data_IF_386164594246
#
_entry.id   IF_386164594246
#
_cell.length_a   1.000
_cell.length_b   1.000
_cell.length_c   1.000
_cell.angle_alpha   90.00
_cell.angle_beta   90.00
_cell.angle_gamma   90.00
#
_symmetry.space_group_name_H-M   'P 1'
#
loop_
_entity.id
_entity.type
_entity.pdbx_description
1 polymer ?
#
# COMPACT_ATOMS: atom_id res chain seq x y z
N UNK A 1 15.77 -72.03 3.15
CA UNK A 1 15.74 -70.69 2.03
C UNK A 1 16.22 -69.14 2.53
N UNK A 2 17.28 -69.11 2.09
CA UNK A 2 18.40 -68.13 2.63
C UNK A 2 17.55 -66.73 1.76
N UNK A 3 17.31 -65.74 2.68
CA UNK A 3 16.76 -64.15 2.75
C UNK A 3 18.12 -64.01 1.87
N UNK A 4 18.15 -63.09 0.14
CA UNK A 4 18.90 -62.01 0.08
C UNK A 4 18.76 -60.70 0.58
N UNK A 5 20.08 -60.17 1.12
CA UNK A 5 19.97 -58.79 1.72
C UNK A 5 19.62 -57.83 1.03
N UNK A 6 19.62 -58.26 -0.31
CA UNK A 6 19.21 -56.86 -1.16
C UNK A 6 17.62 -56.95 -1.59
N UNK A 7 17.06 -58.43 -1.01
CA UNK A 7 15.42 -58.53 -1.07
C UNK A 7 14.98 -58.06 0.05
N UNK A 8 15.56 -58.06 0.94
CA UNK A 8 14.85 -57.41 2.32
C UNK A 8 14.78 -56.15 2.29
N UNK A 9 16.27 -55.28 1.57
CA UNK A 9 16.20 -53.81 2.00
C UNK A 9 15.47 -53.57 0.81
N UNK A 10 15.22 -53.88 -0.34
CA UNK A 10 14.28 -53.58 -1.17
C UNK A 10 12.51 -53.40 -0.88
N UNK A 11 12.57 -54.72 -0.01
CA UNK A 11 11.04 -55.00 0.61
C UNK A 11 10.55 -53.71 1.62
N UNK A 12 11.41 -53.25 2.15
CA UNK A 12 11.47 -52.45 3.31
C UNK A 12 11.31 -50.93 2.59
N UNK A 13 11.90 -50.93 1.50
CA UNK A 13 12.07 -49.47 0.70
C UNK A 13 10.65 -49.63 0.28
N UNK A 14 9.74 -50.76 -0.40
CA UNK A 14 8.82 -50.29 -0.77
C UNK A 14 7.82 -50.41 0.13
N UNK A 15 7.67 -50.76 1.46
CA UNK A 15 6.59 -50.69 2.61
C UNK A 15 6.68 -49.36 3.07
N UNK A 16 8.18 -48.78 2.88
CA UNK A 16 7.91 -47.20 3.55
C UNK A 16 7.39 -45.82 2.40
N UNK A 17 7.04 -46.48 1.47
CA UNK A 17 6.33 -45.91 0.16
C UNK A 17 5.14 -45.53 0.53
N UNK A 18 4.63 -47.00 0.69
CA UNK A 18 3.39 -47.69 0.80
C UNK A 18 2.62 -46.95 2.43
N UNK A 19 3.12 -47.13 3.48
CA UNK A 19 3.03 -46.21 4.66
C UNK A 19 3.25 -44.70 4.18
N UNK A 20 3.63 -44.15 3.42
CA UNK A 20 3.60 -42.62 3.27
C UNK A 20 2.01 -42.34 3.23
N UNK A 21 1.57 -41.31 4.24
CA UNK A 21 0.24 -40.52 4.11
C UNK A 21 0.31 -39.18 3.83
N UNK A 22 0.49 -38.83 2.35
CA UNK A 22 0.31 -37.74 1.54
C UNK A 22 -0.56 -36.46 2.11
N UNK A 23 -0.12 -35.86 2.78
CA UNK A 23 -1.21 -34.78 3.13
C UNK A 23 -1.95 -33.86 1.88
N UNK A 24 -3.61 -33.95 2.25
CA UNK A 24 -4.52 -33.57 1.17
C UNK A 24 -4.34 -32.24 1.03
N UNK A 25 -3.58 -30.97 1.73
CA UNK A 25 -3.73 -29.77 2.16
C UNK A 25 -2.36 -29.54 1.10
N UNK A 26 -3.31 -28.67 0.39
CA UNK A 26 -2.15 -27.72 -0.80
C UNK A 26 -1.76 -26.79 0.05
N UNK A 27 -0.12 -26.68 0.68
CA UNK A 27 0.00 -24.87 1.35
C UNK A 27 0.14 -23.48 0.28
N UNK A 28 -0.36 -22.70 -0.39
CA UNK A 28 0.12 -21.66 -0.35
C UNK A 28 1.66 -21.21 -0.14
N UNK A 29 2.36 -20.53 -0.75
CA UNK A 29 3.58 -19.36 -0.27
C UNK A 29 3.01 -18.68 0.42
N UNK A 30 3.95 -18.40 1.73
CA UNK A 30 3.58 -17.31 2.50
C UNK A 30 4.04 -15.84 1.95
N UNK A 31 2.75 -15.34 1.51
CA UNK A 31 3.61 -14.28 1.27
C UNK A 31 2.80 -13.45 2.24
N UNK A 32 3.20 -11.83 2.33
CA UNK A 32 2.49 -10.68 2.80
C UNK A 32 2.06 -9.54 2.03
N UNK A 33 0.72 -9.76 1.89
CA UNK A 33 0.52 -8.53 1.12
C UNK A 33 -0.34 -7.43 2.20
N UNK A 34 -0.34 -6.02 2.05
CA UNK A 34 -0.96 -4.99 3.20
C UNK A 34 -1.46 -4.14 2.14
N UNK A 35 -2.14 -3.59 1.19
CA UNK A 35 -2.33 -2.73 0.92
C UNK A 35 -3.76 -2.35 0.46
N UNK A 36 -5.06 -3.47 0.50
CA UNK A 36 -5.37 -2.86 1.35
C UNK A 36 -6.63 -2.47 2.58
N UNK A 37 -5.33 -2.37 3.20
CA UNK A 37 -5.39 -2.14 4.65
C UNK A 37 -4.69 -0.38 4.72
N UNK A 38 -4.07 -0.42 3.85
CA UNK A 38 -3.05 1.24 3.74
C UNK A 38 -3.48 2.08 2.60
N UNK A 39 -4.52 1.79 2.03
CA UNK A 39 -5.05 3.05 1.09
C UNK A 39 -6.64 2.43 0.74
N UNK A 40 -7.37 3.46 0.11
CA UNK A 40 -8.55 3.44 -0.11
C UNK A 40 -8.94 3.23 -1.53
N UNK A 41 -9.61 2.34 -1.82
CA UNK A 41 -10.02 2.56 -3.14
C UNK A 41 -10.93 3.27 -3.97
N UNK A 42 -10.71 3.73 -5.51
CA UNK A 42 -11.54 4.26 -6.48
C UNK A 42 -11.91 3.42 -6.97
N UNK A 43 -13.63 3.16 -6.43
CA UNK A 43 -13.87 2.24 -7.22
C UNK A 43 -15.24 2.77 -8.53
N UNK A 44 -15.48 4.32 -8.70
CA UNK A 44 -16.07 4.58 -10.01
C UNK A 44 -15.10 4.26 -10.82
N UNK A 45 -14.37 3.60 -10.96
CA UNK A 45 -13.85 3.30 -12.67
C UNK A 45 -14.08 2.30 -13.18
N UNK A 46 -14.46 2.05 -14.71
CA UNK A 46 -14.78 1.30 -15.01
C UNK A 46 -13.46 0.36 -16.13
N UNK A 47 -14.26 -0.83 -16.82
CA UNK A 47 -12.51 -1.56 -17.56
C UNK A 47 -12.77 -0.78 -18.62
N UNK A 48 -13.28 0.15 -19.19
CA UNK A 48 -13.57 0.84 -20.36
C UNK A 48 -12.89 2.24 -20.29
N UNK A 49 -12.60 2.73 -19.09
CA UNK A 49 -11.53 3.52 -18.92
C UNK A 49 -9.75 3.53 -18.78
N UNK A 50 -9.57 4.39 -19.55
CA UNK A 50 -7.84 4.26 -19.84
C UNK A 50 -6.97 5.17 -18.74
N UNK A 51 -7.66 6.30 -18.60
CA UNK A 51 -7.35 7.30 -17.40
C UNK A 51 -8.41 7.90 -16.15
N UNK A 52 -7.77 7.20 -15.14
CA UNK A 52 -8.28 7.72 -13.83
C UNK A 52 -7.47 9.34 -13.62
N UNK A 53 -8.98 10.49 -13.60
CA UNK A 53 -8.33 11.94 -13.15
C UNK A 53 -9.32 12.46 -12.18
N UNK A 54 -8.91 13.46 -11.29
CA UNK A 54 -9.30 14.42 -10.60
C UNK A 54 -9.22 15.75 -10.93
N UNK A 55 -9.78 16.56 -10.49
CA UNK A 55 -9.26 17.83 -10.87
C UNK A 55 -9.25 19.15 -9.15
N UNK A 56 -8.43 19.77 -9.22
CA UNK A 56 -8.45 20.64 -8.50
C UNK A 56 -8.79 22.20 -8.35
N UNK A 57 -9.56 22.81 -7.28
CA UNK A 57 -9.85 24.30 -7.60
C UNK A 57 -9.13 24.95 -6.81
N UNK A 58 -8.25 26.01 -7.49
CA UNK A 58 -7.42 27.25 -6.83
C UNK A 58 -9.09 28.60 -7.05
N UNK A 59 -8.98 29.91 -5.66
CA UNK A 59 -9.63 30.41 -5.95
C UNK A 59 -8.15 31.70 -5.99
N UNK A 60 -8.66 32.39 -6.90
CA UNK A 60 -7.75 33.99 -6.89
C UNK A 60 -8.92 35.20 -6.75
N UNK A 61 -8.32 36.00 -5.85
CA UNK A 61 -9.31 37.09 -5.80
C UNK A 61 -8.69 38.17 -7.09
N UNK A 62 -9.08 38.42 -7.49
CA UNK A 62 -8.46 39.54 -8.94
C UNK A 62 -8.94 40.79 -8.20
N UNK A 63 -8.03 41.47 -8.71
CA UNK A 63 -8.04 43.09 -8.06
C UNK A 63 -8.66 43.36 -6.41
N UNK A 64 -7.39 43.62 -5.49
CA UNK A 64 -7.22 43.69 -4.43
C UNK A 64 -7.24 45.55 -3.83
N UNK A 65 -8.49 45.74 -3.61
CA UNK A 65 -8.87 47.23 -3.38
C UNK A 65 -7.71 47.44 -2.43
N UNK A 66 -7.40 47.16 -1.73
CA UNK A 66 -6.27 47.59 -0.77
C UNK A 66 -5.00 46.62 -0.30
N UNK A 67 -3.63 47.38 -0.08
CA UNK A 67 -2.16 46.77 -0.25
C UNK A 67 -2.20 45.46 1.07
N UNK A 68 -2.81 45.31 1.72
CA UNK A 68 -3.10 44.44 2.63
C UNK A 68 -3.66 42.83 2.26
N UNK A 69 -4.05 42.80 0.92
CA UNK A 69 -4.61 41.76 0.52
C UNK A 69 -6.12 41.01 0.78
N UNK A 70 -6.50 42.36 1.49
CA UNK A 70 -7.78 42.09 2.32
C UNK A 70 -8.87 42.60 1.32
N UNK A 71 -10.02 42.31 1.10
CA UNK A 71 -10.97 42.76 0.14
C UNK A 71 -12.30 43.38 1.18
N UNK A 72 -11.44 45.04 1.74
CA UNK A 72 -12.19 45.80 2.13
C UNK A 72 -12.96 46.68 1.42
N UNK A 73 -14.18 47.01 1.65
CA UNK A 73 -14.75 48.09 0.55
C UNK A 73 -15.05 49.25 1.45
N UNK A 74 -15.18 50.91 0.87
CA UNK A 74 -15.50 51.97 1.78
C UNK A 74 -16.79 51.79 1.68
N UNK A 75 -17.84 52.51 1.90
CA UNK A 75 -19.19 52.99 1.39
C UNK A 75 -19.82 53.12 0.31
N UNK A 76 -18.17 53.82 -0.59
CA UNK A 76 -18.82 54.78 -1.82
C UNK A 76 -17.78 53.69 -2.56
N UNK A 77 -17.38 52.18 -2.41
CA UNK A 77 -16.82 51.76 -3.64
C UNK A 77 -17.88 51.53 -4.81
N UNK A 78 -17.13 51.69 -5.82
CA UNK A 78 -17.76 51.40 -6.79
C UNK A 78 -17.19 50.10 -7.97
N UNK A 79 -15.74 49.43 -7.29
CA UNK A 79 -14.76 48.45 -7.85
C UNK A 79 -15.21 47.82 -6.89
N UNK A 80 -15.60 46.42 -7.08
CA UNK A 80 -15.32 45.19 -6.34
C UNK A 80 -14.27 43.78 -6.86
N UNK A 81 -13.51 43.53 -5.88
CA UNK A 81 -12.81 41.81 -6.43
C UNK A 81 -13.40 41.31 -6.57
N UNK A 82 -13.11 40.62 -7.85
CA UNK A 82 -13.82 39.27 -8.76
C UNK A 82 -12.90 38.12 -7.93
N UNK A 83 -14.01 36.98 -8.00
CA UNK A 83 -13.43 35.63 -7.60
C UNK A 83 -13.51 35.21 -9.01
N UNK A 84 -11.90 34.64 -9.57
CA UNK A 84 -11.34 33.75 -10.63
C UNK A 84 -11.27 32.66 -10.02
N UNK A 85 -11.90 31.32 -10.40
CA UNK A 85 -12.00 30.15 -10.54
C UNK A 85 -10.46 29.21 -11.56
N UNK A 86 -9.84 29.17 -10.85
CA UNK A 86 -8.83 28.34 -11.61
C UNK A 86 -9.24 26.59 -11.78
N UNK A 87 -8.79 25.60 -12.75
CA UNK A 87 -9.36 24.04 -12.64
C UNK A 87 -8.56 23.81 -13.19
N UNK A 88 -7.94 22.94 -12.39
CA UNK A 88 -6.55 22.08 -13.06
C UNK A 88 -6.78 20.49 -13.21
N UNK A 89 -6.82 20.09 -13.76
CA UNK A 89 -6.73 18.30 -14.15
C UNK A 89 -6.06 17.33 -14.05
N UNK A 90 -5.52 16.37 -13.14
CA UNK A 90 -4.81 15.54 -13.27
C UNK A 90 -5.30 14.26 -13.45
N UNK A 91 -4.62 13.49 -14.43
CA UNK A 91 -5.01 12.41 -14.90
C UNK A 91 -3.90 10.85 -14.64
N UNK A 92 -4.33 10.19 -14.42
CA UNK A 92 -3.22 8.95 -13.76
C UNK A 92 -3.64 7.56 -14.97
N UNK A 93 -2.62 6.85 -15.96
CA UNK A 93 -2.58 5.79 -16.25
C UNK A 93 -3.80 4.62 -15.41
N UNK A 94 -4.54 4.01 -15.89
CA UNK A 94 -5.38 2.80 -15.78
C UNK A 94 -5.02 1.88 -16.73
N UNK A 95 -4.00 0.74 -16.11
CA UNK A 95 -3.57 -0.63 -16.39
C UNK A 95 -4.13 -1.55 -16.86
N UNK A 96 -4.22 -2.68 -17.65
CA UNK A 96 -4.93 -3.70 -17.87
C UNK A 96 -4.07 -4.63 -17.44
N UNK A 97 -4.33 -5.86 -16.68
CA UNK A 97 -3.92 -6.75 -15.98
C UNK A 97 -4.48 -7.73 -16.18
N UNK A 98 -3.84 -8.96 -16.24
CA UNK A 98 -4.87 -10.64 -17.39
C UNK A 98 -3.71 -11.45 -16.99
N UNK A 99 -4.40 -12.90 -16.61
CA UNK A 99 -3.91 -13.78 -16.75
C UNK A 99 -5.07 -15.04 -16.88
N UNK A 100 -4.32 -15.80 -17.81
CA UNK A 100 -5.10 -16.90 -18.33
C UNK A 100 -4.72 -18.36 -17.32
N UNK A 101 -5.82 -19.14 -16.95
CA UNK A 101 -5.63 -20.47 -16.42
C UNK A 101 -6.44 -21.37 -17.25
N UNK A 102 -4.99 -22.59 -17.47
CA UNK A 102 -5.15 -23.76 -18.33
C UNK A 102 -5.38 -25.01 -17.80
N UNK A 103 -6.44 -25.45 -18.06
CA UNK A 103 -6.32 -26.99 -17.21
C UNK A 103 -6.82 -27.91 -18.82
N UNK A 104 -5.75 -28.90 -18.47
CA UNK A 104 -6.21 -30.57 -19.60
C UNK A 104 -7.48 -31.42 -19.17
N UNK A 105 -8.06 -31.54 -19.87
CA UNK A 105 -8.97 -32.45 -19.75
C UNK A 105 -8.33 -33.97 -18.70
N UNK A 106 -7.41 -34.60 -19.26
CA UNK A 106 -6.81 -35.31 -18.78
C UNK A 106 -6.33 -35.33 -16.60
N UNK A 107 -5.62 -33.85 -16.85
CA UNK A 107 -5.83 -33.25 -15.70
C UNK A 107 -6.54 -32.86 -14.99
N UNK A 108 -7.72 -32.93 -15.49
CA UNK A 108 -8.62 -32.70 -14.12
C UNK A 108 -9.22 -34.02 -14.00
N UNK A 109 -9.56 -35.20 -14.84
CA UNK A 109 -9.40 -36.06 -14.72
C UNK A 109 -8.67 -37.09 -13.61
N UNK A 110 -7.27 -36.30 -13.41
CA UNK A 110 -6.71 -37.41 -12.88
C UNK A 110 -6.81 -36.23 -11.24
N UNK A 111 -6.64 -35.38 -11.43
CA UNK A 111 -6.78 -34.91 -10.11
C UNK A 111 -8.28 -34.84 -9.50
N UNK A 112 -9.26 -35.29 -9.96
CA UNK A 112 -10.91 -35.60 -9.52
C UNK A 112 -10.41 -37.40 -8.97
N UNK A 113 -9.67 -37.70 -9.45
CA UNK A 113 -9.07 -39.57 -9.30
C UNK A 113 -8.71 -39.49 -7.50
N UNK A 114 -7.05 -38.53 -7.44
CA UNK A 114 -6.61 -38.46 -6.48
C UNK A 114 -7.16 -37.42 -4.96
N UNK A 115 -8.75 -36.91 -5.74
CA UNK A 115 -9.07 -36.24 -4.42
C UNK A 115 -8.25 -34.18 -4.11
N UNK A 116 -7.88 -34.11 -5.60
CA UNK A 116 -7.01 -32.72 -5.49
C UNK A 116 -8.09 -31.93 -5.89
N UNK A 117 -8.27 -30.61 -5.22
CA UNK A 117 -8.65 -29.57 -6.63
C UNK A 117 -7.56 -28.81 -7.22
N UNK A 118 -7.14 -29.00 -8.30
CA UNK A 118 -6.19 -28.17 -9.16
C UNK A 118 -6.92 -27.25 -9.15
N UNK A 119 -8.20 -27.45 -9.96
CA UNK A 119 -8.74 -25.70 -10.38
C UNK A 119 -8.88 -24.66 -9.31
N UNK A 120 -9.08 -24.87 -8.22
CA UNK A 120 -9.24 -23.81 -7.10
C UNK A 120 -7.60 -23.65 -6.33
N UNK A 121 -6.61 -24.94 -6.43
CA UNK A 121 -5.45 -24.07 -6.42
C UNK A 121 -4.55 -23.27 -7.22
N UNK A 122 -5.37 -23.30 -8.68
CA UNK A 122 -4.90 -22.04 -9.77
C UNK A 122 -5.21 -21.11 -9.51
N UNK A 123 -6.65 -21.00 -9.13
CA UNK A 123 -7.21 -19.95 -8.46
C UNK A 123 -6.89 -19.14 -7.49
N UNK A 124 -6.46 -19.62 -6.56
CA UNK A 124 -6.00 -19.28 -5.42
C UNK A 124 -4.60 -18.96 -5.91
N UNK A 125 -3.44 -19.03 -6.79
CA UNK A 125 -2.53 -19.12 -7.05
C UNK A 125 -2.24 -17.65 -8.13
N UNK A 126 -3.67 -17.74 -8.56
CA UNK A 126 -3.81 -16.25 -9.34
C UNK A 126 -4.29 -15.23 -8.45
N UNK A 127 -4.99 -15.31 -7.89
CA UNK A 127 -5.62 -13.91 -6.71
C UNK A 127 -3.98 -13.90 -5.60
N UNK A 128 -3.03 -14.58 -5.13
CA UNK A 128 -2.29 -14.29 -4.66
C UNK A 128 -1.13 -13.25 -5.25
N UNK A 129 -0.85 -14.13 -6.87
CA UNK A 129 -0.35 -12.96 -7.74
C UNK A 129 -0.82 -11.50 -8.29
N UNK A 130 -1.86 -11.24 -8.29
CA UNK A 130 -2.65 -10.44 -8.33
C UNK A 130 -2.72 -9.18 -6.62
N UNK A 131 -3.12 -9.96 -5.93
CA UNK A 131 -2.44 -9.10 -4.48
C UNK A 131 -1.45 -8.98 -4.50
N UNK A 132 -0.12 -9.39 -4.90
CA UNK A 132 1.20 -9.45 -4.48
C UNK A 132 1.53 -8.33 -5.90
N UNK A 133 1.22 -8.06 -7.12
CA UNK A 133 1.16 -7.15 -8.21
C UNK A 133 0.47 -5.81 -7.70
N UNK A 134 -1.08 -5.73 -6.83
CA UNK A 134 -1.29 -4.52 -6.71
C UNK A 134 -1.11 -4.28 -5.50
N UNK A 135 -0.09 -5.32 -4.57
CA UNK A 135 0.67 -4.58 -3.48
C UNK A 135 1.81 -3.96 -3.55
N UNK A 136 2.82 -4.32 -4.85
CA UNK A 136 3.60 -3.39 -5.62
C UNK A 136 3.55 -2.37 -6.51
N UNK A 137 2.48 -2.23 -6.68
CA UNK A 137 1.84 -0.90 -7.54
C UNK A 137 1.47 -0.05 -6.57
N UNK A 138 1.10 -0.39 -5.62
CA UNK A 138 0.17 0.59 -4.29
C UNK A 138 1.32 1.12 -3.49
N UNK A 139 2.69 0.39 -3.49
CA UNK A 139 3.93 1.31 -2.79
C UNK A 139 4.62 1.76 -3.67
N UNK A 140 5.35 0.89 -4.42
CA UNK A 140 5.90 1.70 -5.20
C UNK A 140 6.03 2.21 -6.67
N UNK A 141 4.43 1.43 -7.33
CA UNK A 141 4.23 1.54 -8.46
C UNK A 141 4.96 0.53 -9.78
N UNK A 142 5.20 1.41 -11.27
CA UNK A 142 5.59 0.36 -12.17
C UNK A 142 6.83 1.55 -12.60
N UNK A 143 8.01 1.27 -12.93
CA UNK A 143 8.89 2.52 -12.98
C UNK A 143 8.84 1.83 -14.68
N UNK A 144 8.71 0.80 -15.44
CA UNK A 144 8.00 0.75 -16.93
C UNK A 144 6.92 1.47 -17.15
N UNK A 145 5.84 1.80 -16.86
CA UNK A 145 4.67 2.42 -17.05
C UNK A 145 5.00 3.80 -16.40
N UNK A 146 6.26 4.61 -16.36
CA UNK A 146 6.74 5.13 -14.98
C UNK A 146 4.93 5.88 -13.88
N UNK A 147 4.63 5.29 -13.32
CA UNK A 147 4.14 4.77 -12.56
C UNK A 147 4.20 4.98 -10.81
N UNK A 148 4.17 5.89 -9.93
CA UNK A 148 4.89 6.25 -8.78
C UNK A 148 3.40 5.71 -8.01
N UNK A 149 4.22 4.78 -6.90
CA UNK A 149 3.19 4.36 -5.37
C UNK A 149 3.77 5.31 -4.66
N UNK A 150 2.67 4.84 -3.53
CA UNK A 150 2.80 5.73 -2.22
C UNK A 150 4.06 5.77 -1.52
N UNK A 151 4.82 5.42 -1.62
CA UNK A 151 6.24 5.08 -0.89
C UNK A 151 7.05 6.37 -1.71
N UNK A 152 6.62 6.72 -3.04
CA UNK A 152 7.80 7.34 -4.03
C UNK A 152 7.09 8.77 -4.78
N UNK A 153 5.93 9.24 -4.45
CA UNK A 153 5.35 10.06 -5.45
C UNK A 153 6.42 11.16 -5.36
N UNK A 154 6.48 11.90 -6.64
CA UNK A 154 6.97 13.21 -6.73
C UNK A 154 7.01 14.48 -6.39
N UNK A 155 5.52 14.71 -5.80
CA UNK A 155 4.97 15.65 -5.54
C UNK A 155 5.46 16.39 -3.78
N UNK A 156 6.16 14.36 -2.92
CA UNK A 156 6.31 15.09 -1.42
C UNK A 156 7.75 14.72 -1.42
N UNK A 157 8.72 16.04 -1.84
CA UNK A 157 9.97 16.15 -1.28
C UNK A 157 10.18 15.45 0.42
N UNK A 158 11.01 14.82 0.22
CA UNK A 158 11.58 13.97 1.58
C UNK A 158 12.31 14.90 2.65
N UNK A 159 12.11 14.62 3.90
CA UNK A 159 12.88 15.12 4.79
C UNK A 159 14.41 14.45 5.19
N UNK A 160 15.12 14.49 6.02
CA UNK A 160 15.96 13.45 6.48
C UNK A 160 15.66 13.66 7.81
N UNK A 161 15.90 12.32 8.37
CA UNK A 161 16.25 12.28 9.98
C UNK A 161 17.07 13.18 10.41
N UNK A 162 17.16 13.35 12.05
CA UNK A 162 18.54 13.75 11.86
C UNK A 162 19.24 12.90 12.63
N UNK A 163 18.88 11.53 13.16
CA UNK A 163 19.74 10.19 13.50
C UNK A 163 19.40 9.19 13.03
N UNK A 164 19.90 8.09 12.36
CA UNK A 164 19.16 6.73 12.55
C UNK A 164 18.70 6.39 13.66
N UNK A 165 17.31 5.69 14.03
CA UNK A 165 16.68 4.96 14.97
C UNK A 165 17.76 4.06 15.56
N UNK A 166 18.04 2.90 14.62
CA UNK A 166 19.09 1.98 15.82
C UNK A 166 20.33 2.39 17.01
N UNK A 167 20.63 3.98 16.69
CA UNK A 167 21.26 4.61 17.41
C UNK A 167 20.79 5.90 18.42
N UNK A 168 19.48 5.55 17.92
CA UNK A 168 18.55 6.65 19.15
C UNK A 168 18.29 6.19 19.95
N UNK A 169 17.94 7.25 20.79
CA UNK A 169 17.17 7.02 22.60
C UNK A 169 15.52 7.34 21.70
N UNK A 170 14.76 6.73 23.16
CA UNK A 170 13.34 6.39 22.83
C UNK A 170 12.61 7.66 22.77
N UNK A 171 13.29 9.22 23.22
CA UNK A 171 13.11 10.48 23.13
C UNK A 171 13.60 11.30 21.83
N UNK A 172 14.41 11.08 21.19
CA UNK A 172 15.09 10.97 20.17
C UNK A 172 14.43 10.66 18.69
N UNK A 173 13.48 9.46 19.24
CA UNK A 173 12.59 8.70 18.26
C UNK A 173 11.58 9.56 17.82
N UNK A 174 11.16 9.75 19.44
CA UNK A 174 9.59 10.28 19.30
C UNK A 174 9.97 11.54 18.73
N UNK A 175 10.67 12.69 19.15
CA UNK A 175 11.30 14.06 18.89
C UNK A 175 11.24 13.88 17.47
N UNK A 176 11.87 12.82 16.41
CA UNK A 176 11.41 12.48 15.06
C UNK A 176 10.43 11.72 14.60
N UNK A 177 9.56 11.55 15.23
CA UNK A 177 7.77 11.50 14.51
C UNK A 177 7.35 12.50 14.88
N UNK A 178 7.24 13.15 15.98
CA UNK A 178 6.64 14.28 15.97
C UNK A 178 7.30 15.28 15.43
N UNK A 179 8.09 15.55 14.76
CA UNK A 179 8.73 16.31 13.59
C UNK A 179 8.27 16.43 12.35
N UNK A 180 8.01 14.96 12.05
CA UNK A 180 7.61 14.54 10.64
C UNK A 180 5.99 14.72 11.24
N UNK A 181 5.23 14.73 11.71
CA UNK A 181 4.07 15.36 11.98
C UNK A 181 3.74 16.66 11.62
N UNK A 182 4.33 17.30 12.50
CA UNK A 182 4.53 19.01 12.41
C UNK A 182 4.57 19.63 11.28
N UNK A 183 5.75 18.45 10.22
CA UNK A 183 6.12 19.10 9.20
C UNK A 183 4.79 18.80 8.03
N UNK A 184 4.45 17.79 8.02
CA UNK A 184 3.11 17.42 7.72
C UNK A 184 2.04 18.31 7.45
N UNK A 185 1.78 18.92 9.05
CA UNK A 185 0.50 19.85 9.46
C UNK A 185 1.08 21.48 8.87
N UNK A 186 2.37 21.60 9.06
CA UNK A 186 2.73 22.78 8.95
C UNK A 186 2.39 22.73 6.60
N UNK A 187 3.05 21.71 6.04
CA UNK A 187 2.72 21.70 4.36
C UNK A 187 1.12 21.91 4.22
N UNK A 188 0.60 20.88 5.33
CA UNK A 188 -0.99 21.40 5.25
C UNK A 188 -1.67 22.84 5.65
N UNK A 189 -0.79 23.93 5.60
CA UNK A 189 -1.12 24.92 5.71
C UNK A 189 -1.89 24.60 7.51
N UNK A 190 -1.78 23.68 8.48
CA UNK A 190 -1.96 23.16 9.69
C UNK A 190 -3.51 23.30 9.02
N UNK A 191 -4.51 22.51 8.32
CA UNK A 191 -5.33 22.59 7.87
C UNK A 191 -5.54 20.89 8.32
N UNK A 192 -4.63 19.65 8.24
CA UNK A 192 -4.91 18.34 8.59
C UNK A 192 -3.72 18.00 9.24
N UNK A 193 -3.69 16.75 10.69
CA UNK A 193 -2.74 16.37 10.55
C UNK A 193 -2.83 14.94 10.41
N UNK A 194 -1.65 14.66 10.11
CA UNK A 194 -1.85 12.80 9.50
C UNK A 194 -2.19 11.93 10.65
N UNK A 195 -2.76 10.50 10.25
CA UNK A 195 -3.61 9.87 11.21
C UNK A 195 -2.72 8.70 10.64
N UNK A 196 -2.02 8.12 9.90
CA UNK A 196 -1.62 7.11 9.55
C UNK A 196 0.21 6.95 9.59
N UNK A 197 1.16 6.09 10.08
CA UNK A 197 2.56 6.17 10.35
C UNK A 197 2.82 5.16 9.66
N UNK A 198 3.25 4.92 8.20
CA UNK A 198 3.91 3.59 7.71
C UNK A 198 5.46 4.20 8.02
N UNK A 199 6.11 2.34 8.35
CA UNK A 199 7.81 2.66 8.97
C UNK A 199 8.02 1.04 8.35
N UNK A 200 9.08 0.99 7.97
CA UNK A 200 9.69 0.04 8.18
C UNK A 200 9.50 -1.62 8.84
N UNK A 201 9.62 -3.22 8.94
CA UNK A 201 9.04 -3.94 9.68
C UNK A 201 10.36 -3.91 10.86
N UNK A 202 11.49 -3.40 10.53
CA UNK A 202 12.61 -3.71 11.65
C UNK A 202 12.35 -2.26 12.83
N UNK A 203 12.34 -1.35 11.94
CA UNK A 203 11.59 0.14 13.17
C UNK A 203 10.49 0.00 13.78
N UNK A 204 10.02 -0.72 13.28
CA UNK A 204 8.41 -1.02 14.30
C UNK A 204 8.63 -2.39 15.41
N UNK A 205 9.50 -2.98 15.17
CA UNK A 205 10.27 -4.21 15.83
C UNK A 205 10.37 -3.07 16.98
N UNK A 206 11.67 -2.07 16.42
CA UNK A 206 12.41 -1.49 17.84
C UNK A 206 11.37 -0.74 18.47
N UNK A 207 10.47 -0.02 18.13
CA UNK A 207 9.44 0.47 18.81
C UNK A 207 8.42 -0.06 19.61
N UNK A 208 8.13 -1.50 19.42
CA UNK A 208 7.99 -2.61 20.00
C UNK A 208 8.61 -3.16 21.22
N UNK A 209 9.84 -2.78 21.23
CA UNK A 209 10.73 -3.02 22.55
C UNK A 209 11.19 -2.42 22.81
N UNK A 210 11.35 -0.89 22.47
CA UNK A 210 11.75 -0.15 23.44
C UNK A 210 10.92 0.60 24.80
N UNK A 211 11.38 0.58 25.72
CA UNK A 211 10.59 0.42 27.20
C UNK A 211 11.15 2.18 27.54
N UNK A 212 9.79 2.73 27.34
CA UNK A 212 9.82 4.60 28.08
C UNK A 212 9.79 4.56 29.53
N UNK A 213 11.07 4.83 30.30
CA UNK A 213 10.96 4.56 31.90
C UNK A 213 10.21 5.52 32.53
N UNK A 214 10.38 7.01 31.92
CA UNK A 214 9.85 7.87 32.10
C UNK A 214 7.94 8.01 32.26
N UNK A 215 7.20 7.09 31.69
CA UNK A 215 6.23 7.10 30.81
C UNK A 215 5.82 5.64 31.82
N UNK A 216 5.98 5.49 33.04
CA UNK A 216 5.53 4.00 33.75
C UNK A 216 6.00 2.52 33.03
N UNK A 217 7.17 2.43 32.27
CA UNK A 217 7.73 1.59 31.41
C UNK A 217 6.76 0.76 30.71
N UNK A 218 6.22 2.08 29.39
CA UNK A 218 5.12 1.36 28.61
C UNK A 218 6.78 1.37 27.14
N UNK A 219 6.16 0.63 26.27
CA UNK A 219 6.11 0.15 24.90
C UNK A 219 6.04 1.90 24.21
N UNK A 220 7.60 1.90 24.12
CA UNK A 220 7.75 3.08 22.59
C UNK A 220 6.04 3.35 21.61
N UNK A 221 6.31 2.15 20.97
CA UNK A 221 4.56 2.27 20.07
C UNK A 221 3.54 2.37 20.57
N UNK A 222 3.34 1.93 22.20
CA UNK A 222 1.96 2.79 22.49
C UNK A 222 2.09 3.71 23.26
N UNK A 223 2.83 4.08 23.82
CA UNK A 223 3.06 5.42 24.42
C UNK A 223 3.15 6.52 22.90
N UNK A 224 3.30 6.30 21.64
CA UNK A 224 3.47 7.38 20.51
C UNK A 224 1.73 7.42 19.98
N UNK A 225 1.20 5.98 20.30
CA UNK A 225 0.16 5.88 19.49
C UNK A 225 -0.89 7.01 20.24
N UNK A 226 -0.95 7.28 21.86
CA UNK A 226 -1.69 7.95 22.90
C UNK A 226 -1.37 9.42 22.91
N UNK A 227 0.32 9.67 22.48
CA UNK A 227 1.01 11.05 23.34
C UNK A 227 1.60 11.60 22.02
N UNK A 228 1.09 12.00 21.07
CA UNK A 228 1.62 12.47 19.95
C UNK A 228 0.56 13.71 19.46
N UNK A 229 1.08 14.49 18.58
CA UNK A 229 0.25 15.89 18.16
C UNK A 229 -1.23 15.33 16.96
N UNK A 230 -0.89 14.00 16.39
CA UNK A 230 -1.41 13.70 16.05
C UNK A 230 -2.86 13.14 16.46
N UNK A 231 -2.85 12.28 18.42
CA UNK A 231 -3.84 12.18 18.92
C UNK A 231 -4.56 13.62 19.59
N UNK A 232 -3.60 14.47 20.23
CA UNK A 232 -4.15 15.53 20.59
C UNK A 232 -5.12 16.43 19.71
N UNK A 233 -4.77 16.64 18.50
CA UNK A 233 -5.03 17.31 17.43
C UNK A 233 -6.79 16.43 16.91
N UNK A 234 -6.43 15.01 16.59
CA UNK A 234 -7.50 14.24 15.90
C UNK A 234 -8.54 13.80 16.92
N UNK A 235 -8.00 13.76 18.42
CA UNK A 235 -8.77 12.84 19.35
C UNK A 235 -8.88 11.07 18.78
N UNK A 236 -7.77 10.27 17.88
CA UNK A 236 -7.84 9.62 17.70
C UNK A 236 -6.09 8.95 17.95
N UNK A 237 -6.07 7.78 18.70
CA UNK A 237 -4.47 7.14 18.16
C UNK A 237 -4.12 7.44 16.82
N UNK A 238 -2.87 7.28 16.79
CA UNK A 238 -2.21 7.73 15.45
C UNK A 238 -1.73 6.09 14.89
N UNK A 239 -2.31 5.43 14.04
CA UNK A 239 -2.08 4.11 13.65
C UNK A 239 -0.56 4.16 13.12
N UNK A 240 0.54 3.32 13.86
CA UNK A 240 1.70 2.86 13.32
C UNK A 240 1.62 1.54 12.72
N UNK A 241 2.37 1.57 11.56
CA UNK A 241 2.24 0.22 10.47
C UNK A 241 2.97 -0.35 9.87
N UNK A 242 3.53 -1.86 9.89
CA UNK A 242 4.46 -1.80 9.19
C UNK A 242 4.25 -1.97 7.81
N UNK A 243 5.40 -1.44 6.70
CA UNK A 243 4.88 -1.85 5.41
C UNK A 243 6.66 -2.41 5.17
N UNK A 244 7.00 -3.58 4.64
CA UNK A 244 7.96 -4.30 4.27
C UNK A 244 9.20 -2.92 2.64
N UNK A 245 8.17 -2.53 2.13
CA UNK A 245 8.03 -1.69 1.04
C UNK A 245 8.80 -0.07 1.39
N UNK A 246 8.84 0.05 2.70
CA UNK A 246 9.13 1.31 3.54
C UNK A 246 10.92 0.57 3.69
N UNK A 247 11.51 -0.17 3.45
CA UNK A 247 13.20 -0.24 3.75
C UNK A 247 13.45 0.00 2.31
N UNK A 248 14.70 0.77 2.28
CA UNK A 248 15.74 1.36 1.53
C UNK A 248 15.00 2.17 0.64
N UNK A 249 14.13 2.63 0.57
CA UNK A 249 13.06 4.09 -0.29
C UNK A 249 13.67 5.43 -0.26
N UNK A 250 14.45 5.43 1.03
CA UNK A 250 14.94 7.19 1.45
C UNK A 250 16.27 7.42 0.43
N UNK A 251 16.49 8.51 0.30
CA UNK A 251 17.85 8.89 -0.23
C UNK A 251 19.20 8.42 0.31
N UNK A 252 19.96 7.66 -0.71
CA UNK A 252 20.90 7.17 -0.64
C UNK A 252 20.68 5.12 -0.01
N UNK A 253 19.28 4.97 -0.09
CA UNK A 253 18.72 3.22 0.12
C UNK A 253 18.83 3.52 1.68
N UNK A 254 18.75 4.78 2.05
CA UNK A 254 17.80 4.50 3.23
C UNK A 254 16.62 4.09 3.77
N UNK A 255 16.65 3.69 4.96
CA UNK A 255 14.77 3.78 5.38
C UNK A 255 14.22 4.64 5.46
N UNK A 256 12.75 4.88 4.99
CA UNK A 256 11.69 6.14 4.86
C UNK A 256 10.69 5.51 5.45
N UNK A 257 10.15 6.49 6.48
CA UNK A 257 8.80 6.57 7.17
C UNK A 257 7.66 7.74 6.32
N UNK A 258 6.90 7.04 6.65
CA UNK A 258 5.50 7.98 5.55
C UNK A 258 4.53 8.14 6.38
N UNK A 259 4.31 9.63 6.76
CA UNK A 259 3.05 9.98 7.32
C UNK A 259 1.55 10.55 6.59
N UNK A 260 0.41 10.25 6.79
CA UNK A 260 -0.44 10.25 5.53
C UNK A 260 -2.00 10.04 6.13
N UNK A 261 -2.80 10.76 5.78
CA UNK A 261 -4.31 10.31 6.27
C UNK A 261 -4.54 9.20 5.35
N UNK A 262 -5.22 8.16 5.82
CA UNK A 262 -6.02 6.62 4.95
C UNK A 262 -7.66 7.28 4.88
N UNK A 263 -7.50 8.62 3.87
CA UNK A 263 -8.90 8.53 3.70
C UNK A 263 -8.79 9.02 1.62
N UNK A 264 -10.50 8.42 1.01
CA UNK A 264 -10.40 8.48 -0.07
C UNK A 264 -10.02 10.12 -0.86
N UNK A 265 -10.10 10.99 0.14
CA UNK A 265 -10.22 12.59 -0.03
C UNK A 265 -8.79 13.08 -0.40
N UNK A 266 -8.08 12.42 0.48
CA UNK A 266 -6.75 12.94 0.16
C UNK A 266 -5.68 11.93 -0.63
N UNK A 267 -5.72 10.84 -0.16
CA UNK A 267 -5.12 9.71 -1.39
C UNK A 267 -5.88 8.48 -1.50
N UNK A 268 -6.26 7.91 -2.74
CA UNK A 268 -6.85 6.58 -3.22
C UNK A 268 -6.04 5.81 -4.52
N UNK A 269 -6.54 4.67 -4.45
CA UNK A 269 -6.20 4.16 -5.30
C UNK A 269 -7.55 3.44 -6.45
N UNK A 270 -7.08 3.66 -7.71
CA UNK A 270 -8.49 3.59 -8.58
C UNK A 270 -8.03 2.18 -9.06
N UNK A 271 -9.04 1.11 -9.05
CA UNK A 271 -9.06 -0.51 -9.54
C UNK A 271 -10.11 -0.84 -9.98
N UNK A 272 -10.28 -1.36 -10.54
CA UNK A 272 -11.36 -2.49 -11.00
C UNK A 272 -10.77 -4.07 -11.02
N UNK A 273 -11.55 -4.59 -10.30
CA UNK A 273 -11.42 -6.00 -9.85
C UNK A 273 -11.45 -6.92 -10.76
N UNK A 274 -10.72 -7.75 -10.35
CA UNK A 274 -10.85 -8.80 -11.12
C UNK A 274 -12.17 -9.79 -11.70
N UNK A 275 -12.10 -10.02 -13.17
CA UNK A 275 -13.48 -10.32 -14.06
C UNK A 275 -12.99 -11.31 -14.44
N UNK A 276 -13.98 -12.39 -14.91
CA UNK A 276 -13.32 -13.22 -15.72
C UNK A 276 -14.30 -13.38 -17.33
N UNK A 277 -13.28 -14.12 -18.11
CA UNK A 277 -14.39 -14.32 -19.08
C UNK A 277 -15.29 -15.61 -19.09
N UNK A 278 -15.74 -16.17 -20.28
CA UNK A 278 -16.35 -17.29 -20.26
C UNK A 278 -15.76 -18.67 -20.82
N UNK A 279 -15.93 -19.75 -19.81
CA UNK A 279 -14.61 -20.95 -20.01
C UNK A 279 -14.70 -20.64 -21.65
N UNK A 280 -13.85 -21.06 -22.12
CA UNK A 280 -13.27 -21.19 -23.55
C UNK A 280 -12.72 -22.88 -23.77
N UNK A 281 -13.08 -23.58 -25.11
CA UNK A 281 -12.29 -24.80 -24.90
C UNK A 281 -11.69 -24.93 -26.14
N UNK A 282 -10.35 -24.80 -26.40
CA UNK A 282 -9.24 -25.40 -27.15
C UNK A 282 -8.17 -26.14 -27.42
N UNK A 283 -9.59 -27.38 -28.04
CA UNK A 283 -8.56 -28.85 -28.49
C UNK A 283 -8.73 -29.23 -26.84
N UNK A 284 -8.02 -30.26 -26.25
CA UNK A 284 -8.11 -30.67 -24.74
C UNK A 284 -7.67 -29.55 -23.17
N UNK A 285 -7.61 -28.66 -24.10
CA UNK A 285 -7.75 -27.47 -22.95
C UNK A 285 -9.31 -26.72 -22.36
N UNK A 286 -9.02 -26.35 -21.63
CA UNK A 286 -10.21 -25.54 -20.72
C UNK A 286 -9.58 -24.50 -20.62
N UNK A 287 -9.82 -22.88 -20.64
CA UNK A 287 -9.34 -22.09 -20.32
C UNK A 287 -9.97 -21.29 -19.43
N UNK A 288 -9.64 -20.36 -18.80
CA UNK A 288 -10.47 -18.88 -18.41
C UNK A 288 -9.60 -17.51 -18.35
N UNK A 289 -9.76 -16.92 -18.64
CA UNK A 289 -8.77 -15.11 -18.87
C UNK A 289 -9.63 -14.69 -17.38
N UNK A 290 -8.62 -14.20 -16.38
CA UNK A 290 -9.23 -13.34 -15.67
C UNK A 290 -8.33 -11.64 -15.83
N UNK A 291 -9.08 -10.94 -15.87
CA UNK A 291 -8.65 -9.52 -15.98
C UNK A 291 -9.26 -8.24 -15.33
N UNK A 292 -8.38 -7.39 -14.80
CA UNK A 292 -8.78 -6.59 -13.98
C UNK A 292 -8.11 -5.30 -14.88
N UNK A 293 -8.13 -3.81 -13.86
CA UNK A 293 -7.42 -2.71 -13.92
C UNK A 293 -6.66 -2.00 -12.75
N UNK A 294 -5.57 -1.95 -12.83
CA UNK A 294 -4.67 -1.14 -11.57
C UNK A 294 -4.13 -0.15 -12.06
N UNK A 295 -4.66 1.25 -11.47
CA UNK A 295 -4.18 2.46 -11.76
C UNK A 295 -3.19 2.77 -11.07
N UNK A 296 -2.47 4.14 -10.75
CA UNK A 296 -1.58 5.19 -9.88
C UNK A 296 -2.19 5.13 -8.74
N UNK A 297 -1.54 5.54 -7.44
CA UNK A 297 -1.65 5.96 -6.63
C UNK A 297 -2.01 7.78 -7.03
N UNK A 298 -3.08 8.17 -6.34
CA UNK A 298 -3.87 9.49 -6.57
C UNK A 298 -3.53 10.19 -5.50
N UNK A 299 -2.53 10.94 -5.06
CA UNK A 299 -2.18 11.94 -3.82
C UNK A 299 -3.17 12.94 -4.59
N UNK A 300 -4.70 13.15 -3.75
CA UNK A 300 -5.35 14.49 -4.14
C UNK A 300 -5.14 15.30 -3.52
N UNK A 301 -4.56 15.28 -2.03
CA UNK A 301 -3.74 16.70 -1.84
C UNK A 301 -2.51 16.15 -1.64
N UNK A 302 -1.46 16.31 -1.90
CA UNK A 302 0.07 16.02 -1.54
C UNK A 302 0.39 16.40 -0.48
N UNK A 303 0.49 18.38 -0.50
CA UNK A 303 0.92 18.84 0.87
C UNK A 303 0.14 18.27 2.44
N UNK A 304 -0.32 16.93 2.80
CA UNK A 304 -1.10 16.42 3.84
C UNK A 304 -0.13 15.32 3.92
N UNK A 305 1.11 14.74 2.75
CA UNK A 305 1.82 13.49 2.87
C UNK A 305 3.57 13.88 3.12
N UNK A 306 4.11 13.44 4.09
CA UNK A 306 5.34 13.75 4.26
C UNK A 306 6.00 12.31 4.28
N UNK A 307 7.22 12.80 3.90
CA UNK A 307 8.36 11.38 3.80
C UNK A 307 9.41 12.01 4.94
N UNK A 308 9.80 11.20 5.50
CA UNK A 308 11.24 11.37 6.50
C UNK A 308 12.00 10.02 6.44
N UNK A 309 13.45 10.16 5.87
CA UNK A 309 14.34 9.50 5.39
C UNK A 309 15.34 8.94 6.39
N UNK A 310 16.08 8.02 6.34
CA UNK A 310 17.10 8.00 7.11
C UNK A 310 16.50 7.95 8.60
N UNK A 311 15.97 7.14 9.12
CA UNK A 311 14.87 6.41 10.01
C UNK A 311 15.58 5.17 10.74
#
# INVERSE_FOLDING_TARGET
>A
MTFDQATVDGTGAFLVHELERLDQTLNLPLVNYTWSRDIQLREDVSIADEISSFTNTTFAAAGTPNANGKNWLSKAATAMAGLNVDIAKTGFPLTLWGMELGWTVPELQAAAQVGRPIDTQKYDGMQLKWNMDTDEQVYIGDSGLNVKGLMNLTQVTPTNAAKTWATSTADEIRASINAGLSAAWANSAYSMVPTDLLIPPEQFSLLASTIVSSAGNQSLLTYLETNTIAYHQNGRPLNIRPVKWAKGRGVSNSDRMMFYTNDKKYVRFPMVPLMSVPIQYRGLYQLVTYYGKLGAVEPVYPETLAYVDGI
#
